data_IF_838568861674
#
_entry.id   IF_838568861674
#
_cell.length_a   1.000
_cell.length_b   1.000
_cell.length_c   1.000
_cell.angle_alpha   90.00
_cell.angle_beta   90.00
_cell.angle_gamma   90.00
#
_symmetry.space_group_name_H-M   'P 1'
#
loop_
_entity.id
_entity.type
_entity.pdbx_description
1 polymer ?
#
# COMPACT_ATOMS: atom_id res chain seq x y z
N UNK A 1 4.13 -1.24 11.01
CA UNK A 1 3.19 -2.28 12.36
C UNK A 1 3.98 -1.62 13.62
N UNK A 2 5.34 -0.95 13.40
CA UNK A 2 5.47 -0.79 15.16
C UNK A 2 5.22 0.40 15.95
N UNK A 3 4.50 1.31 15.14
CA UNK A 3 3.93 2.12 15.83
C UNK A 3 2.45 1.52 16.56
N UNK A 4 1.88 0.62 16.18
CA UNK A 4 0.39 -0.30 16.23
C UNK A 4 1.13 -0.74 17.49
N UNK A 5 2.19 -1.14 18.06
CA UNK A 5 2.64 -1.54 19.34
C UNK A 5 2.73 -0.85 20.31
N UNK A 6 3.35 0.46 19.97
CA UNK A 6 3.42 1.70 21.06
C UNK A 6 2.01 2.26 21.36
N UNK A 7 0.96 2.19 20.19
CA UNK A 7 -0.60 2.71 20.59
C UNK A 7 -0.88 1.61 21.62
N UNK A 8 -0.98 0.25 21.17
CA UNK A 8 -1.36 -1.13 22.15
C UNK A 8 -0.77 -1.00 23.96
N UNK A 9 0.88 -0.56 23.93
CA UNK A 9 1.51 0.05 25.51
C UNK A 9 0.69 0.87 25.81
N UNK A 10 0.03 2.38 25.13
CA UNK A 10 -0.38 3.23 25.93
C UNK A 10 -1.97 2.96 26.04
N UNK A 11 -2.21 2.04 25.29
CA UNK A 11 -3.99 1.54 25.56
C UNK A 11 -3.69 1.41 26.76
N UNK A 12 -2.91 -0.08 27.20
CA UNK A 12 -2.61 -0.65 28.33
C UNK A 12 -2.48 -0.04 29.95
N UNK A 13 -1.61 0.85 29.07
CA UNK A 13 -0.84 1.34 30.69
C UNK A 13 -2.34 2.92 31.08
N UNK A 14 -2.95 3.10 29.96
CA UNK A 14 -4.35 4.17 30.70
C UNK A 14 -5.41 2.88 30.78
N UNK A 15 -5.01 2.15 30.94
CA UNK A 15 -6.36 1.11 31.67
C UNK A 15 -5.81 0.63 32.62
N UNK A 16 -4.69 0.74 33.12
CA UNK A 16 -3.86 -0.28 34.25
C UNK A 16 -3.80 -1.93 33.90
N UNK A 17 -3.88 -2.08 32.94
CA UNK A 17 -3.46 -3.70 32.10
C UNK A 17 -2.39 -3.93 31.78
N UNK A 18 -1.72 -5.33 31.82
CA UNK A 18 -0.81 -5.81 31.38
C UNK A 18 -0.99 -5.72 29.81
N UNK A 19 -1.49 -6.29 29.74
CA UNK A 19 -2.07 -6.94 27.91
C UNK A 19 -3.33 -6.65 27.44
N UNK A 20 -3.38 -6.09 25.85
CA UNK A 20 -4.92 -6.23 25.39
C UNK A 20 -5.85 -7.11 25.27
N UNK A 21 -4.73 -8.40 25.66
CA UNK A 21 -6.20 -9.21 26.07
C UNK A 21 -6.83 -9.43 27.30
N UNK A 22 -6.32 -9.00 28.17
CA UNK A 22 -6.62 -8.22 29.43
C UNK A 22 -8.54 -7.51 29.39
N UNK A 23 -8.35 -6.65 28.31
CA UNK A 23 -9.61 -6.13 28.52
C UNK A 23 -10.57 -6.91 27.66
N UNK A 24 -11.46 -6.75 27.49
CA UNK A 24 -12.82 -7.54 27.50
C UNK A 24 -13.06 -7.50 25.93
N UNK A 25 -13.32 -8.63 25.30
CA UNK A 25 -13.09 -8.55 24.32
C UNK A 25 -13.74 -7.97 23.08
N UNK A 26 -12.90 -7.74 22.03
CA UNK A 26 -13.71 -6.74 20.99
C UNK A 26 -13.31 -5.59 21.27
N UNK A 27 -13.06 -5.10 22.68
CA UNK A 27 -12.98 -3.64 23.42
C UNK A 27 -11.34 -2.76 23.10
N UNK A 28 -10.83 -3.97 23.12
CA UNK A 28 -8.75 -3.63 23.15
C UNK A 28 -8.63 -2.59 21.85
N UNK A 29 -9.02 -3.56 20.17
CA UNK A 29 -9.23 -2.73 19.67
C UNK A 29 -9.53 -1.46 18.91
N UNK A 30 -10.55 -1.39 20.06
CA UNK A 30 -11.60 -0.06 19.44
C UNK A 30 -10.75 0.95 20.17
N UNK A 31 -10.80 0.69 21.78
CA UNK A 31 -9.68 1.67 22.51
C UNK A 31 -8.36 2.32 21.40
N UNK A 32 -7.91 1.26 21.02
CA UNK A 32 -6.60 1.92 19.86
C UNK A 32 -7.20 2.48 19.10
N UNK A 33 -8.30 2.82 18.55
CA UNK A 33 -8.85 3.29 17.30
C UNK A 33 -8.36 5.32 17.85
N UNK A 34 -9.10 5.20 19.08
CA UNK A 34 -8.71 6.40 19.49
C UNK A 34 -7.87 6.77 19.97
N UNK A 35 -6.51 6.01 20.09
CA UNK A 35 -5.09 6.54 19.96
C UNK A 35 -4.54 6.76 18.39
N UNK A 36 -4.99 5.59 17.81
CA UNK A 36 -4.40 5.85 16.18
C UNK A 36 -5.21 7.75 15.57
N UNK A 37 -6.53 8.27 16.02
CA UNK A 37 -6.99 9.26 15.80
C UNK A 37 -6.25 10.21 15.99
N UNK A 38 -5.28 10.07 17.39
CA UNK A 38 -5.09 11.47 17.74
C UNK A 38 -3.32 11.26 16.66
N UNK A 39 -2.91 10.37 16.65
CA UNK A 39 -1.66 10.33 15.82
C UNK A 39 -2.19 10.83 14.58
N UNK A 40 -3.24 10.35 13.74
CA UNK A 40 -3.29 11.00 12.53
C UNK A 40 -3.95 12.39 12.32
N UNK A 41 -4.62 13.07 13.65
CA UNK A 41 -4.68 14.25 13.71
C UNK A 41 -3.09 14.99 14.13
N UNK A 42 -2.51 14.76 14.59
CA UNK A 42 -1.22 14.99 14.51
C UNK A 42 -0.32 15.22 13.46
N UNK A 43 -0.60 13.90 12.38
CA UNK A 43 -0.15 13.67 11.24
C UNK A 43 -0.80 15.20 10.74
N UNK A 44 -2.10 15.65 10.35
CA UNK A 44 -2.78 16.11 9.75
C UNK A 44 -2.15 17.59 10.25
N UNK A 45 -2.05 18.15 11.29
CA UNK A 45 -1.37 19.34 11.66
C UNK A 45 -0.21 19.83 11.07
N UNK A 46 0.97 18.59 10.95
CA UNK A 46 1.98 18.59 10.13
C UNK A 46 2.06 18.82 8.83
N UNK A 47 0.74 18.24 7.97
CA UNK A 47 0.43 18.29 6.79
C UNK A 47 -0.17 19.67 6.37
N UNK A 48 -1.43 20.45 6.95
CA UNK A 48 -2.01 21.17 7.22
C UNK A 48 -1.01 22.81 7.03
N UNK A 49 -0.41 22.46 8.45
CA UNK A 49 -0.36 23.62 9.06
C UNK A 49 1.75 24.02 8.74
N UNK A 50 2.53 22.94 8.06
CA UNK A 50 3.53 23.07 8.10
C UNK A 50 3.74 22.34 6.54
N UNK A 51 3.08 22.07 5.80
CA UNK A 51 3.02 21.67 4.14
C UNK A 51 3.82 20.75 4.26
N UNK A 52 3.78 19.51 5.62
CA UNK A 52 4.83 18.31 5.27
C UNK A 52 3.94 17.41 4.38
N UNK A 53 5.02 16.81 3.42
CA UNK A 53 4.23 15.32 3.15
C UNK A 53 4.52 14.43 3.78
N UNK A 54 3.50 13.77 4.43
CA UNK A 54 3.33 12.45 5.33
C UNK A 54 3.29 11.30 4.45
N UNK A 55 4.27 10.46 4.65
CA UNK A 55 4.56 9.08 4.03
C UNK A 55 4.59 7.91 5.16
N UNK A 56 3.61 7.37 5.34
CA UNK A 56 3.61 6.38 6.38
C UNK A 56 4.32 4.83 4.98
N UNK A 57 5.13 3.82 6.24
CA UNK A 57 5.82 2.92 5.57
C UNK A 57 4.89 1.65 6.75
N UNK A 58 4.41 0.27 6.35
CA UNK A 58 4.20 -0.59 6.65
C UNK A 58 4.81 -1.87 5.67
N UNK A 59 5.00 -3.12 6.70
CA UNK A 59 5.58 -4.19 6.40
C UNK A 59 3.65 -4.78 5.57
N UNK A 60 3.98 -5.69 4.64
CA UNK A 60 2.83 -6.11 4.05
C UNK A 60 2.94 -7.90 4.39
N UNK A 61 1.68 -8.23 5.03
CA UNK A 61 1.29 -9.52 5.22
C UNK A 61 0.11 -10.03 3.58
N UNK A 62 0.39 -11.74 4.05
CA UNK A 62 -0.64 -12.32 3.05
C UNK A 62 -1.85 -12.15 4.00
N UNK A 63 -2.94 -11.47 3.13
CA UNK A 63 -4.32 -11.83 3.95
C UNK A 63 -5.83 -12.99 2.79
N UNK A 64 -6.22 -13.61 3.55
CA UNK A 64 -7.37 -14.67 2.88
C UNK A 64 -8.51 -13.39 2.27
N UNK A 65 -8.87 -13.31 1.42
CA UNK A 65 -9.93 -12.38 1.10
C UNK A 65 -10.80 -13.20 0.45
N UNK A 66 -12.29 -13.47 1.42
CA UNK A 66 -13.73 -13.64 0.53
C UNK A 66 -13.97 -12.81 -0.25
N UNK A 67 -14.26 -13.22 -1.86
CA UNK A 67 -14.24 -11.94 -2.40
C UNK A 67 -15.87 -12.68 -2.51
N UNK A 68 -17.38 -11.96 -2.66
CA UNK A 68 -18.76 -11.90 -2.75
C UNK A 68 -18.75 -12.87 -4.55
N UNK A 69 -17.84 -11.81 -5.56
CA UNK A 69 -17.86 -12.39 -6.60
C UNK A 69 -17.06 -13.93 -7.06
N UNK A 70 -16.02 -13.26 -6.34
CA UNK A 70 -15.13 -14.92 -7.21
C UNK A 70 -14.47 -15.56 -6.19
N UNK A 71 -14.16 -16.86 -5.93
CA UNK A 71 -13.10 -17.98 -5.41
C UNK A 71 -12.26 -16.97 -4.35
N UNK A 72 -12.51 -17.59 -3.23
CA UNK A 72 -11.41 -16.74 -2.32
C UNK A 72 -9.82 -16.62 -2.51
N UNK A 73 -9.08 -15.54 -2.53
CA UNK A 73 -7.82 -15.22 -2.91
C UNK A 73 -6.74 -14.85 -1.60
N UNK A 74 -5.61 -14.89 -1.98
CA UNK A 74 -4.87 -14.64 -1.23
C UNK A 74 -4.34 -12.85 -1.24
N UNK A 75 -4.26 -11.77 -0.61
CA UNK A 75 -3.66 -10.64 -1.29
C UNK A 75 -2.70 -10.04 -0.11
N UNK A 76 -1.88 -8.92 -0.92
CA UNK A 76 -0.87 -8.30 0.32
C UNK A 76 -1.49 -7.34 0.68
N UNK A 77 -1.56 -6.88 2.03
CA UNK A 77 -2.24 -5.91 2.99
C UNK A 77 -1.19 -5.61 3.77
N UNK A 78 -1.46 -4.24 4.49
CA UNK A 78 -0.61 -3.78 5.52
C UNK A 78 -0.97 -4.57 6.63
N UNK A 79 0.43 -4.92 7.55
CA UNK A 79 0.35 -5.66 8.01
C UNK A 79 0.47 -5.03 9.64
N UNK A 80 -1.35 -4.61 9.70
CA UNK A 80 -1.81 -3.81 10.94
C UNK A 80 -3.29 -4.76 11.48
N UNK A 81 -3.69 -4.46 12.41
CA UNK A 81 -4.53 -4.66 12.92
C UNK A 81 -5.85 -4.63 12.25
N UNK A 82 -6.94 -5.46 11.85
CA UNK A 82 -8.23 -5.18 10.76
C UNK A 82 -8.80 -3.64 10.79
N UNK A 83 -9.15 -3.09 11.83
CA UNK A 83 -9.55 -1.57 12.24
C UNK A 83 -8.89 -0.38 12.20
N UNK A 84 -7.08 -0.82 12.70
CA UNK A 84 -6.66 0.46 12.40
C UNK A 84 -6.08 0.52 11.18
N UNK A 85 -5.73 -0.74 10.56
CA UNK A 85 -5.64 -1.08 8.57
C UNK A 85 -6.78 -0.20 8.41
N UNK A 86 -7.76 -0.38 8.31
CA UNK A 86 -9.55 0.42 7.47
C UNK A 86 -8.81 1.54 7.78
N UNK A 87 -8.98 2.12 9.13
CA UNK A 87 -8.95 3.53 9.61
C UNK A 87 -7.81 4.28 8.97
N UNK A 88 -6.35 3.62 8.59
CA UNK A 88 -5.61 4.53 8.04
C UNK A 88 -5.32 4.40 6.74
N UNK A 89 -5.86 3.68 6.05
CA UNK A 89 -6.39 3.21 4.13
C UNK A 89 -7.00 4.63 4.05
N UNK A 90 -8.61 4.47 4.82
CA UNK A 90 -9.73 5.35 4.73
C UNK A 90 -9.25 7.19 4.75
N UNK A 91 -8.04 7.15 5.79
CA UNK A 91 -7.46 8.61 5.55
C UNK A 91 -6.33 8.74 4.74
N UNK A 92 -5.52 8.00 4.79
CA UNK A 92 -4.65 8.08 3.56
C UNK A 92 -5.26 9.08 2.10
N UNK A 93 -4.79 9.68 1.09
CA UNK A 93 -4.65 9.98 -0.06
C UNK A 93 -4.53 8.55 -0.65
N UNK A 94 -3.54 8.32 -0.66
CA UNK A 94 -2.98 7.15 -1.68
C UNK A 94 -2.25 5.92 -0.73
N UNK A 95 -2.72 4.65 -1.52
CA UNK A 95 -2.11 3.45 -0.76
C UNK A 95 -1.43 2.96 -1.63
N UNK A 96 -0.24 2.78 -1.61
CA UNK A 96 0.67 1.95 -2.66
C UNK A 96 1.36 0.89 -1.79
N UNK A 97 1.51 0.02 -3.04
CA UNK A 97 1.98 -1.92 -2.69
C UNK A 97 3.52 -1.56 -3.09
N UNK A 98 4.54 -1.43 -2.74
CA UNK A 98 6.24 -1.45 -3.23
C UNK A 98 6.21 -3.32 -3.18
N UNK A 99 6.69 -3.46 -4.66
CA UNK A 99 7.05 -5.20 -5.01
C UNK A 99 8.05 -4.75 -5.96
N UNK A 100 9.00 -6.15 -5.98
CA UNK A 100 9.74 -6.24 -7.29
C UNK A 100 8.91 -6.64 -8.25
N UNK A 101 9.19 -5.74 -9.67
CA UNK A 101 8.72 -6.51 -11.34
C UNK A 101 9.15 -8.16 -11.44
N UNK A 102 7.69 -8.64 -11.34
CA UNK A 102 8.08 -10.18 -11.68
C UNK A 102 7.67 -10.18 -12.90
N UNK A 103 9.00 -10.64 -14.15
CA UNK A 103 8.55 -10.82 -15.54
C UNK A 103 8.45 -12.66 -15.45
N UNK A 104 7.08 -12.64 -16.05
CA UNK A 104 7.32 -14.43 -15.87
C UNK A 104 7.32 -14.64 -17.41
N UNK A 105 8.62 -15.97 -17.58
CA UNK A 105 8.70 -16.55 -19.04
C UNK A 105 8.19 -17.81 -18.79
N UNK A 106 6.98 -18.49 -19.64
CA UNK A 106 6.39 -19.24 -20.33
C UNK A 106 7.46 -19.95 -20.64
N UNK A 107 7.75 -20.95 -20.17
CA UNK A 107 9.29 -22.13 -20.69
C UNK A 107 8.10 -23.22 -20.65
N UNK A 108 8.14 -24.14 -22.33
CA UNK A 108 7.78 -25.27 -22.46
C UNK A 108 8.73 -25.88 -21.98
N UNK A 109 7.93 -26.94 -21.11
CA UNK A 109 8.52 -28.50 -20.80
C UNK A 109 7.37 -29.03 -21.66
N UNK A 110 8.26 -30.04 -23.21
CA UNK A 110 6.88 -30.73 -23.25
C UNK A 110 6.31 -31.69 -23.19
N UNK A 111 4.89 -31.83 -23.75
CA UNK A 111 3.85 -32.84 -23.48
C UNK A 111 2.94 -31.60 -22.85
N UNK A 112 3.10 -31.09 -23.63
CA UNK A 112 1.60 -29.97 -23.20
C UNK A 112 1.72 -28.90 -21.21
N UNK A 113 3.02 -29.46 -21.01
CA UNK A 113 3.42 -28.84 -19.87
C UNK A 113 3.92 -27.20 -19.91
N UNK A 114 2.99 -26.22 -19.46
CA UNK A 114 3.77 -24.98 -19.53
C UNK A 114 3.77 -24.63 -17.65
N UNK A 115 5.63 -24.45 -17.82
CA UNK A 115 5.94 -23.77 -16.66
C UNK A 115 6.02 -22.36 -16.44
N UNK A 116 5.30 -21.15 -15.76
CA UNK A 116 5.90 -20.05 -15.69
C UNK A 116 6.39 -20.09 -14.75
N UNK A 117 7.73 -19.45 -14.94
CA UNK A 117 8.42 -18.87 -14.17
C UNK A 117 9.15 -17.54 -13.95
N UNK A 118 8.39 -17.46 -12.79
CA UNK A 118 9.41 -15.66 -12.52
C UNK A 118 10.68 -15.59 -12.67
N UNK A 119 10.89 -14.14 -13.56
CA UNK A 119 12.81 -13.93 -13.48
C UNK A 119 12.16 -12.28 -13.09
N UNK A 120 13.21 -12.35 -11.38
CA UNK A 120 12.89 -10.79 -10.94
C UNK A 120 14.43 -10.18 -11.53
N UNK A 121 13.96 -9.26 -11.91
CA UNK A 121 15.13 -8.34 -12.62
C UNK A 121 16.15 -7.52 -11.61
N UNK A 122 14.97 -7.73 -10.04
CA UNK A 122 15.56 -6.64 -9.21
C UNK A 122 14.21 -5.48 -9.16
N UNK A 123 14.14 -5.16 -9.87
CA UNK A 123 13.28 -3.81 -10.20
C UNK A 123 12.22 -3.36 -9.41
N UNK A 124 12.63 -2.49 -9.01
CA UNK A 124 11.25 -1.93 -7.45
C UNK A 124 10.42 -1.05 -8.33
N UNK A 125 8.74 -1.20 -7.77
CA UNK A 125 8.09 -1.40 -8.48
C UNK A 125 6.83 -0.37 -7.42
N UNK A 126 6.02 0.08 -7.81
CA UNK A 126 5.00 0.46 -6.80
C UNK A 126 3.57 0.42 -7.91
N UNK A 127 2.67 -0.52 -7.14
CA UNK A 127 1.62 -0.64 -7.83
C UNK A 127 0.75 0.16 -7.15
N UNK A 128 -0.58 1.39 -8.16
CA UNK A 128 -1.13 2.61 -7.64
C UNK A 128 -2.77 1.65 -7.60
N UNK A 129 -3.03 1.14 -8.37
CA UNK A 129 -4.34 0.41 -8.57
C UNK A 129 -4.67 -0.74 -7.83
N UNK A 130 -6.08 -1.14 -7.20
CA UNK A 130 -6.26 -2.22 -6.54
C UNK A 130 -6.15 -3.27 -7.18
N UNK A 131 -5.74 -4.30 -7.28
CA UNK A 131 -6.01 -5.51 -7.84
C UNK A 131 -6.18 -6.65 -6.77
N UNK A 132 -6.67 -7.95 -6.91
CA UNK A 132 -7.00 -9.57 -6.06
C UNK A 132 -5.63 -8.90 -5.19
N UNK A 133 -4.37 -9.42 -5.95
CA UNK A 133 -3.07 -9.28 -5.15
C UNK A 133 -2.73 -8.67 -4.46
N UNK A 134 -3.29 -7.70 -3.99
CA UNK A 134 -2.74 -6.26 -3.69
C UNK A 134 -3.63 -5.11 -3.46
N UNK A 135 -3.88 -4.65 -1.82
CA UNK A 135 -4.59 -3.70 -1.77
C UNK A 135 -4.04 -2.09 -2.30
N UNK A 136 -4.12 -1.41 -2.87
CA UNK A 136 -4.06 -0.04 -3.57
C UNK A 136 -5.15 1.23 -3.44
N UNK A 137 -4.85 2.24 -3.10
CA UNK A 137 -5.57 3.57 -3.53
C UNK A 137 -5.17 4.75 -4.20
N UNK A 138 -6.04 5.23 -5.12
CA UNK A 138 -5.09 6.14 -6.14
C UNK A 138 -6.46 7.06 -5.87
N UNK A 139 -5.94 8.61 -5.62
CA UNK A 139 -6.86 9.48 -6.47
C UNK A 139 -6.05 10.51 -7.32
N UNK A 140 -5.09 10.58 -7.24
CA UNK A 140 -4.04 11.09 -8.85
C UNK A 140 -4.40 10.52 -9.88
N UNK A 141 -4.76 10.13 -10.13
CA UNK A 141 -4.89 9.47 -11.38
C UNK A 141 -3.64 8.39 -11.82
N UNK A 142 -2.77 7.80 -10.95
CA UNK A 142 -1.20 7.17 -11.46
C UNK A 142 -1.76 6.56 -12.37
N UNK A 143 -0.45 6.38 -13.25
CA UNK A 143 -0.36 4.73 -13.92
C UNK A 143 -0.88 3.69 -13.17
N UNK A 144 -0.95 2.07 -13.48
CA UNK A 144 -1.19 1.23 -12.90
C UNK A 144 -0.23 0.78 -11.90
N UNK A 145 1.01 0.91 -12.30
CA UNK A 145 2.57 1.01 -11.77
C UNK A 145 3.41 2.14 -12.49
N UNK A 146 3.91 2.17 -11.25
CA UNK A 146 5.01 3.23 -11.43
C UNK A 146 6.68 3.05 -10.78
N UNK A 147 7.42 3.10 -11.25
CA UNK A 147 9.25 2.90 -10.79
C UNK A 147 8.67 3.58 -9.05
N UNK A 148 9.63 2.47 -7.94
CA UNK A 148 9.55 2.83 -6.62
C UNK A 148 10.61 4.03 -6.67
N UNK A 149 10.05 5.29 -6.92
CA UNK A 149 10.95 6.49 -7.24
C UNK A 149 10.22 7.84 -6.55
N UNK A 150 10.55 8.35 -5.37
CA UNK A 150 9.77 9.74 -4.62
C UNK A 150 9.98 10.92 -6.18
N UNK A 151 10.60 10.65 -6.66
CA UNK A 151 11.08 11.81 -7.36
C UNK A 151 9.74 11.58 -8.93
N UNK A 152 9.47 10.55 -9.37
CA UNK A 152 8.55 10.30 -10.15
C UNK A 152 7.00 10.37 -9.44
N UNK A 153 6.82 9.84 -7.95
CA UNK A 153 5.52 10.37 -7.42
C UNK A 153 5.29 11.74 -7.10
N UNK A 154 6.61 12.82 -6.68
CA UNK A 154 6.08 13.48 -6.39
C UNK A 154 5.62 14.65 -7.61
N UNK A 155 6.44 14.13 -8.86
CA UNK A 155 5.63 15.13 -10.00
C UNK A 155 4.33 14.78 -10.71
N UNK A 156 3.60 13.21 -10.09
CA UNK A 156 2.52 13.38 -10.18
C UNK A 156 1.58 14.33 -8.90
N UNK A 157 1.92 14.18 -8.30
CA UNK A 157 1.59 15.39 -6.96
C UNK A 157 1.43 17.00 -7.30
N UNK A 158 2.27 17.47 -8.28
CA UNK A 158 2.35 18.32 -8.91
C UNK A 158 1.73 18.54 -9.99
N UNK A 159 1.38 17.41 -10.32
CA UNK A 159 0.05 17.19 -11.57
C UNK A 159 0.87 17.17 -12.92
N UNK A 160 2.27 16.85 -12.87
CA UNK A 160 3.10 16.43 -14.07
C UNK A 160 2.82 14.89 -14.08
N UNK A 161 2.89 14.74 -15.59
CA UNK A 161 2.98 13.26 -16.33
C UNK A 161 4.24 12.90 -16.50
N UNK A 162 5.66 12.73 -15.64
CA UNK A 162 7.14 12.39 -15.96
C UNK A 162 7.39 11.24 -16.99
N UNK A 163 5.97 10.30 -17.08
CA UNK A 163 5.98 9.10 -17.71
C UNK A 163 5.22 9.29 -19.25
N UNK A 164 4.84 10.10 -19.96
CA UNK A 164 4.49 11.06 -20.55
C UNK A 164 5.45 10.83 -21.46
N UNK A 165 5.81 9.77 -22.61
CA UNK A 165 6.47 9.91 -23.68
C UNK A 165 6.29 10.99 -25.02
N UNK A 166 6.90 12.00 -25.11
CA UNK A 166 6.87 13.34 -25.90
C UNK A 166 6.59 12.59 -27.35
N UNK A 167 5.52 12.33 -27.62
CA UNK A 167 4.92 11.88 -29.13
C UNK A 167 4.91 13.64 -29.71
N UNK A 168 5.96 13.76 -30.38
CA UNK A 168 6.08 14.76 -31.14
C UNK A 168 7.77 15.05 -32.02
N UNK A 169 7.83 13.84 -32.39
CA UNK A 169 9.16 13.69 -33.25
C UNK A 169 8.30 13.70 -34.58
N UNK A 170 8.09 14.46 -36.03
CA UNK A 170 7.85 14.08 -36.61
C UNK A 170 8.89 13.25 -37.28
N UNK A 171 8.40 11.99 -38.14
CA UNK A 171 8.88 11.35 -38.69
C UNK A 171 9.55 12.06 -40.15
N UNK A 172 11.08 11.61 -39.93
CA UNK A 172 11.38 12.53 -41.65
C UNK A 172 11.27 11.63 -42.67
N UNK A 173 10.31 12.10 -43.36
CA UNK A 173 10.19 11.62 -44.76
C UNK A 173 11.40 11.46 -45.55
N UNK A 174 11.94 10.86 -45.30
CA UNK A 174 12.72 9.87 -46.30
C UNK A 174 12.62 10.60 -47.98
N UNK A 175 13.23 11.37 -48.98
CA UNK A 175 13.44 11.41 -50.12
C UNK A 175 13.98 10.49 -50.68
#
# INVERSE_FOLDING_TARGET
DWLERLIWADVCEKRGVESMEDIPYGKSYVFALTQWREVLAGLDALRNERGMHVILIAHAQIERFANPETDTYDRYSPRLQKQASALVQEWCDEVLFATYKVHTKTVNEGFDRKRVQGIGTGERILRTAERPAHVAKNRLGLPEEIPLDFRIYAAFVRGEDPLATNVNEPAEQGA
#
